data_IF_447939078891
#
_entry.id   IF_447939078891
#
_cell.length_a   1.000
_cell.length_b   1.000
_cell.length_c   1.000
_cell.angle_alpha   90.00
_cell.angle_beta   90.00
_cell.angle_gamma   90.00
#
_symmetry.space_group_name_H-M   'P 1'
#
loop_
_entity.id
_entity.type
_entity.pdbx_description
1 polymer ?
#
# COMPACT_ATOMS: atom_id res chain seq x y z
N UNK A 1 -0.99 -2.26 -17.28
CA UNK A 1 -2.30 -2.45 -17.33
C UNK A 1 -2.44 -1.35 -16.28
N UNK A 2 -3.52 -0.64 -15.90
CA UNK A 2 -3.79 0.19 -14.41
C UNK A 2 -3.69 -0.45 -12.73
N UNK A 3 -4.64 -1.39 -13.05
CA UNK A 3 -5.09 -2.39 -11.82
C UNK A 3 -3.69 -3.01 -11.63
N UNK A 4 -2.53 -3.45 -12.35
CA UNK A 4 -1.40 -4.48 -12.18
C UNK A 4 -0.60 -3.25 -11.15
N UNK A 5 -0.06 -2.06 -11.28
CA UNK A 5 -0.27 -1.51 -10.50
C UNK A 5 -0.84 -0.92 -8.89
N UNK A 6 -1.66 -0.74 -8.92
CA UNK A 6 -2.54 -0.79 -8.23
C UNK A 6 -2.80 -2.03 -6.70
N UNK A 7 -2.76 -3.42 -7.41
CA UNK A 7 -2.67 -4.39 -6.30
C UNK A 7 -1.18 -4.69 -6.24
N UNK A 8 -0.18 -4.31 -7.30
CA UNK A 8 1.50 -4.89 -6.41
C UNK A 8 2.02 -4.06 -5.79
N UNK A 9 1.45 -3.04 -5.28
CA UNK A 9 1.86 -1.96 -4.34
C UNK A 9 1.36 -2.20 -2.93
N UNK A 10 0.13 -2.89 -2.62
CA UNK A 10 -0.55 -3.58 -1.66
C UNK A 10 0.41 -3.91 -0.68
N UNK A 11 -0.25 -3.64 0.78
CA UNK A 11 1.36 -4.13 1.85
C UNK A 11 1.38 -5.50 1.96
N UNK A 12 0.00 -6.52 1.77
CA UNK A 12 0.10 -7.88 1.95
C UNK A 12 1.11 -8.31 0.49
N UNK A 13 1.02 -7.36 -0.28
CA UNK A 13 1.72 -7.96 -2.04
C UNK A 13 3.28 -8.15 -1.66
N UNK A 14 3.43 -9.41 -1.91
CA UNK A 14 4.92 -9.37 -2.14
C UNK A 14 5.44 -9.92 -3.37
N UNK A 15 4.39 -10.78 -4.51
CA UNK A 15 4.65 -10.54 -6.10
C UNK A 15 3.55 -10.48 -6.73
N UNK A 16 3.75 -9.70 -7.52
CA UNK A 16 2.89 -9.42 -8.89
C UNK A 16 3.21 -9.53 -10.06
N UNK A 17 2.67 -10.12 -11.40
CA UNK A 17 3.02 -10.29 -12.81
C UNK A 17 1.77 -9.34 -13.30
N UNK A 18 2.33 -9.02 -14.65
CA UNK A 18 1.32 -8.91 -15.68
C UNK A 18 1.98 -9.93 -16.81
N UNK A 19 0.65 -10.81 -17.16
CA UNK A 19 0.90 -11.24 -18.02
C UNK A 19 1.07 -13.04 -17.77
N UNK A 20 1.27 -13.20 -16.72
CA UNK A 20 2.28 -14.34 -15.90
C UNK A 20 1.85 -15.59 -16.27
N UNK A 21 2.49 -16.27 -17.08
CA UNK A 21 2.05 -17.71 -17.71
C UNK A 21 1.72 -18.72 -16.23
N UNK A 22 0.33 -19.35 -15.98
CA UNK A 22 0.44 -20.46 -15.75
C UNK A 22 0.07 -22.15 -16.42
N UNK A 23 0.60 -23.42 -15.70
CA UNK A 23 0.21 -24.65 -16.10
C UNK A 23 -0.06 -24.98 -15.00
N UNK A 24 -1.54 -24.81 -15.14
CA UNK A 24 -2.00 -25.30 -13.45
C UNK A 24 -2.40 -26.99 -14.21
N UNK A 25 -2.45 -27.27 -14.62
CA UNK A 25 -2.61 -29.33 -15.38
C UNK A 25 -1.82 -29.14 -16.57
N UNK A 26 -1.72 -30.84 -16.64
CA UNK A 26 -1.28 -31.19 -18.05
C UNK A 26 -1.87 -30.40 -18.75
N UNK A 27 -1.14 -29.87 -20.44
CA UNK A 27 -2.14 -29.41 -21.20
C UNK A 27 -2.86 -27.96 -21.25
N UNK A 28 -2.92 -27.57 -20.01
CA UNK A 28 -3.87 -26.42 -19.51
C UNK A 28 -2.50 -25.40 -19.45
N UNK A 29 -3.27 -24.15 -20.28
CA UNK A 29 -2.08 -22.96 -20.23
C UNK A 29 -2.98 -21.26 -19.90
N UNK A 30 -2.91 -20.74 -18.71
CA UNK A 30 -3.69 -19.71 -18.36
C UNK A 30 -2.45 -18.58 -18.24
N UNK A 31 -2.62 -17.29 -19.00
CA UNK A 31 -2.13 -16.02 -18.72
C UNK A 31 -3.36 -15.03 -18.25
N UNK A 32 -3.58 -14.56 -16.70
CA UNK A 32 -4.33 -13.75 -16.58
C UNK A 32 -3.18 -12.35 -16.69
N UNK A 33 -4.19 -11.10 -17.08
CA UNK A 33 -3.92 -10.12 -17.56
C UNK A 33 -3.42 -9.83 -16.57
N UNK A 34 -3.20 -9.66 -14.92
CA UNK A 34 -2.50 -9.43 -13.66
C UNK A 34 -2.60 -10.58 -13.15
N UNK A 35 -1.77 -11.01 -12.09
CA UNK A 35 -1.69 -11.77 -11.36
C UNK A 35 -1.23 -11.75 -9.89
N UNK A 36 -1.45 -12.06 -8.69
CA UNK A 36 -0.73 -11.56 -7.58
C UNK A 36 -1.18 -12.91 -6.17
N UNK A 37 0.41 -13.41 -6.13
CA UNK A 37 0.63 -14.15 -5.61
C UNK A 37 1.11 -15.64 -6.53
N UNK A 38 2.06 -16.20 -5.75
CA UNK A 38 2.51 -17.26 -6.78
C UNK A 38 2.99 -16.38 -8.29
N UNK A 39 4.09 -15.56 -8.00
CA UNK A 39 4.90 -14.74 -9.46
C UNK A 39 5.95 -15.06 -9.25
N UNK A 40 7.09 -16.38 -9.36
CA UNK A 40 8.49 -16.82 -9.44
C UNK A 40 9.08 -15.35 -9.67
N UNK A 41 10.24 -15.14 -9.62
CA UNK A 41 11.00 -13.92 -10.66
C UNK A 41 11.94 -15.02 -11.64
N UNK A 42 11.37 -16.03 -12.02
CA UNK A 42 12.11 -16.53 -12.95
C UNK A 42 11.16 -17.12 -14.56
N UNK A 43 11.91 -17.44 -15.89
CA UNK A 43 11.43 -17.89 -16.49
C UNK A 43 10.22 -18.96 -16.55
N UNK A 44 9.31 -19.07 -17.61
CA UNK A 44 9.10 -19.94 -18.07
C UNK A 44 7.52 -20.12 -17.36
N UNK A 45 6.72 -21.45 -17.85
CA UNK A 45 5.23 -21.65 -16.84
C UNK A 45 5.14 -21.72 -15.69
N UNK A 46 4.68 -21.16 -15.03
CA UNK A 46 4.26 -20.88 -13.47
C UNK A 46 3.53 -22.56 -13.27
N UNK A 47 3.91 -23.66 -12.32
CA UNK A 47 2.99 -24.26 -11.83
C UNK A 47 2.41 -23.95 -10.84
N UNK A 48 0.82 -24.44 -11.02
CA UNK A 48 -0.35 -23.90 -10.09
C UNK A 48 -0.56 -22.67 -10.55
N UNK A 49 -1.66 -21.80 -9.70
CA UNK A 49 -2.28 -20.71 -10.40
C UNK A 49 -1.79 -19.36 -8.76
N UNK A 50 -2.20 -17.85 -9.61
CA UNK A 50 -2.06 -17.57 -8.46
C UNK A 50 -3.17 -17.25 -7.46
N UNK A 51 -3.19 -16.15 -6.27
CA UNK A 51 -4.20 -16.34 -4.97
C UNK A 51 -5.26 -15.38 -5.49
N UNK A 52 -4.92 -13.84 -6.79
CA UNK A 52 -5.68 -13.58 -7.25
C UNK A 52 -5.35 -13.06 -8.88
N UNK A 53 -6.28 -13.31 -9.73
CA UNK A 53 -6.10 -13.24 -11.18
C UNK A 53 -6.88 -11.81 -11.12
N UNK A 54 -6.60 -11.05 -12.25
CA UNK A 54 -7.46 -9.92 -12.81
C UNK A 54 -7.71 -10.26 -14.27
N UNK A 55 -8.73 -9.88 -14.89
CA UNK A 55 -9.00 -10.68 -16.90
C UNK A 55 -9.46 -9.12 -16.79
N UNK A 56 -9.10 -8.12 -18.03
CA UNK A 56 -9.55 -7.43 -18.74
C UNK A 56 -10.77 -7.63 -19.92
N UNK A 57 -11.85 -7.08 -19.86
CA UNK A 57 -12.87 -7.59 -20.70
C UNK A 57 -13.10 -6.44 -21.41
N UNK A 58 -13.38 -6.48 -22.57
CA UNK A 58 -14.25 -5.49 -24.01
C UNK A 58 -15.29 -6.30 -24.50
N UNK A 59 -15.93 -5.89 -25.34
CA UNK A 59 -17.36 -5.76 -25.78
C UNK A 59 -16.82 -6.85 -26.99
N UNK A 60 -15.62 -6.56 -27.57
CA UNK A 60 -15.39 -8.01 -28.03
C UNK A 60 -14.95 -9.47 -27.78
N UNK A 61 -14.29 -9.94 -26.84
CA UNK A 61 -13.91 -10.50 -26.02
C UNK A 61 -14.76 -12.13 -26.40
N UNK A 62 -14.39 -13.66 -26.49
CA UNK A 62 -14.77 -14.71 -26.20
C UNK A 62 -14.98 -14.59 -24.60
N UNK A 63 -16.69 -14.99 -24.80
CA UNK A 63 -17.38 -15.00 -23.18
C UNK A 63 -17.17 -16.55 -23.02
N UNK A 64 -16.63 -17.28 -23.87
CA UNK A 64 -17.03 -18.19 -23.60
C UNK A 64 -15.41 -19.05 -23.09
N UNK A 65 -14.66 -17.96 -23.89
CA UNK A 65 -13.15 -18.43 -23.58
C UNK A 65 -12.60 -17.95 -22.07
N UNK A 66 -13.30 -16.80 -21.77
CA UNK A 66 -13.10 -16.10 -20.69
C UNK A 66 -14.00 -17.19 -19.61
N UNK A 67 -14.99 -17.22 -19.84
CA UNK A 67 -15.70 -18.47 -18.66
C UNK A 67 -14.71 -19.53 -18.67
N UNK A 68 -14.38 -19.94 -19.18
CA UNK A 68 -13.12 -21.37 -19.28
C UNK A 68 -12.54 -21.16 -18.49
N UNK A 69 -11.47 -20.12 -19.03
CA UNK A 69 -10.02 -19.73 -17.77
C UNK A 69 -10.46 -19.37 -16.46
N UNK A 70 -11.83 -18.79 -16.29
CA UNK A 70 -12.43 -18.37 -14.92
C UNK A 70 -12.11 -20.03 -13.88
N UNK A 71 -12.82 -20.93 -14.81
CA UNK A 71 -12.73 -22.28 -14.12
C UNK A 71 -11.92 -22.50 -14.06
N UNK A 72 -11.06 -22.86 -15.17
CA UNK A 72 -9.48 -23.60 -14.44
C UNK A 72 -8.60 -22.41 -13.61
N UNK A 73 -8.84 -21.09 -13.69
CA UNK A 73 -8.10 -20.59 -12.41
C UNK A 73 -8.87 -20.96 -11.17
N UNK A 74 -10.06 -20.75 -11.07
CA UNK A 74 -10.11 -21.27 -9.39
C UNK A 74 -10.30 -22.61 -9.14
N UNK A 75 -10.56 -23.69 -10.31
CA UNK A 75 -10.54 -25.19 -10.08
C UNK A 75 -8.53 -25.53 -9.70
N UNK A 76 -8.25 -24.74 -9.81
CA UNK A 76 -6.38 -24.72 -9.99
C UNK A 76 -6.30 -24.01 -8.26
N UNK A 77 -7.09 -23.54 -8.04
CA UNK A 77 -6.54 -22.99 -6.37
C UNK A 77 -6.48 -21.61 -6.39
N UNK A 78 -7.07 -21.04 -7.61
CA UNK A 78 -6.99 -19.19 -7.41
C UNK A 78 -8.55 -19.10 -6.88
N UNK A 79 -8.18 -18.30 -5.48
CA UNK A 79 -9.16 -17.60 -4.51
C UNK A 79 -10.13 -16.79 -5.09
N UNK A 80 -9.81 -15.87 -5.94
CA UNK A 80 -10.38 -14.86 -6.32
C UNK A 80 -9.97 -14.21 -8.02
N UNK A 81 -10.52 -14.37 -8.85
CA UNK A 81 -11.19 -13.65 -10.29
C UNK A 81 -11.82 -12.57 -10.69
N UNK A 82 -11.07 -11.78 -10.70
CA UNK A 82 -12.08 -10.48 -10.94
C UNK A 82 -11.81 -9.80 -12.36
N UNK A 83 -13.13 -10.01 -12.97
CA UNK A 83 -12.87 -9.24 -14.70
C UNK A 83 -13.61 -7.94 -14.76
N UNK A 84 -12.58 -7.44 -15.35
CA UNK A 84 -12.71 -5.89 -15.21
C UNK A 84 -13.40 -5.51 -16.71
N UNK A 85 -14.98 -5.19 -16.50
CA UNK A 85 -15.54 -5.08 -17.69
C UNK A 85 -15.59 -3.71 -18.09
N UNK A 86 -14.85 -3.38 -19.27
CA UNK A 86 -14.38 -2.07 -19.94
C UNK A 86 -15.97 -1.48 -20.76
N UNK A 87 -16.37 -2.66 -21.28
CA UNK A 87 -17.99 -1.79 -21.62
C UNK A 87 -18.73 -1.03 -20.83
N UNK A 88 -19.38 -0.02 -21.16
CA UNK A 88 -20.47 0.63 -20.62
C UNK A 88 -21.79 -0.81 -20.54
N UNK A 89 -22.25 -0.40 -19.28
CA UNK A 89 -21.58 0.42 -18.08
C UNK A 89 -20.60 -0.52 -17.08
N UNK A 90 -19.24 -0.24 -17.06
CA UNK A 90 -17.99 -0.16 -16.24
C UNK A 90 -18.69 -1.09 -14.97
N UNK A 91 -18.24 -2.34 -14.53
CA UNK A 91 -18.49 -3.03 -13.48
C UNK A 91 -17.35 -4.12 -13.05
N UNK A 92 -16.87 -4.55 -12.06
CA UNK A 92 -16.19 -5.54 -11.97
C UNK A 92 -16.80 -6.84 -11.72
N UNK A 93 -16.49 -8.00 -12.24
CA UNK A 93 -17.53 -9.17 -12.05
C UNK A 93 -16.10 -9.98 -10.60
N UNK A 94 -16.58 -10.30 -9.91
CA UNK A 94 -15.95 -10.39 -8.71
C UNK A 94 -16.44 -12.42 -8.68
N UNK A 95 -15.70 -13.54 -9.39
CA UNK A 95 -15.23 -14.77 -9.03
C UNK A 95 -15.09 -15.30 -7.56
N UNK A 96 -15.88 -16.54 -7.06
CA UNK A 96 -14.81 -17.06 -5.89
C UNK A 96 -15.14 -18.75 -6.04
N UNK A 97 -14.94 -19.26 -5.31
CA UNK A 97 -14.62 -20.75 -5.70
C UNK A 97 -16.46 -20.65 -5.21
N UNK A 98 -17.07 -21.74 -5.91
CA UNK A 98 -18.41 -22.33 -5.13
C UNK A 98 -19.14 -21.22 -4.82
N UNK A 99 -18.92 -19.96 -5.43
CA UNK A 99 -19.91 -18.86 -5.21
C UNK A 99 -20.60 -18.39 -6.35
N UNK A 100 -21.91 -17.79 -6.37
CA UNK A 100 -22.18 -17.32 -7.78
C UNK A 100 -21.87 -15.88 -8.17
N UNK A 101 -21.35 -15.72 -9.14
CA UNK A 101 -20.40 -14.22 -9.54
C UNK A 101 -21.14 -12.70 -8.80
N UNK A 102 -20.40 -11.84 -8.71
CA UNK A 102 -21.16 -10.81 -7.54
C UNK A 102 -20.74 -9.66 -8.68
N UNK A 103 -21.33 -9.06 -9.24
CA UNK A 103 -21.09 -7.67 -9.45
C UNK A 103 -20.99 -6.61 -8.74
N UNK A 104 -20.14 -6.00 -9.20
CA UNK A 104 -19.35 -4.45 -8.12
C UNK A 104 -19.21 -3.28 -9.48
N UNK A 105 -20.24 -2.21 -8.87
CA UNK A 105 -20.74 -1.15 -10.08
C UNK A 105 -19.29 -0.09 -9.34
N UNK A 106 -19.54 1.21 -10.54
CA UNK A 106 -18.30 2.26 -9.94
C UNK A 106 -18.76 2.46 -8.36
N UNK A 107 -18.12 3.04 -7.52
CA UNK A 107 -18.12 3.44 -6.21
C UNK A 107 -17.83 2.45 -5.25
N UNK A 108 -17.89 1.13 -5.71
CA UNK A 108 -18.02 0.26 -4.56
C UNK A 108 -16.82 -0.44 -4.40
N UNK A 109 -16.72 -1.15 -3.35
CA UNK A 109 -14.95 -1.38 -2.92
C UNK A 109 -15.01 -3.01 -3.36
N UNK A 110 -13.89 -3.71 -4.01
CA UNK A 110 -13.83 -4.44 -4.46
C UNK A 110 -12.53 -5.48 -3.09
N UNK A 111 -13.14 -6.50 -2.24
CA UNK A 111 -12.30 -6.92 -1.67
C UNK A 111 -11.93 -8.67 -1.26
N UNK A 112 -10.23 -8.98 -1.44
CA UNK A 112 -9.55 -9.86 -1.79
C UNK A 112 -9.03 -10.85 -0.71
N UNK A 113 -9.81 -11.01 0.84
CA UNK A 113 -9.13 -11.47 1.80
C UNK A 113 -7.93 -12.36 1.21
N UNK A 114 -6.71 -12.49 2.17
CA UNK A 114 -5.57 -13.11 1.82
C UNK A 114 -4.91 -13.00 0.75
N UNK A 115 -5.43 -12.23 -0.04
CA UNK A 115 -4.58 -11.72 -1.66
C UNK A 115 -4.07 -10.32 -1.35
N UNK A 116 -5.00 -9.53 -0.71
CA UNK A 116 -4.59 -7.88 -0.90
C UNK A 116 -5.06 -7.37 0.48
N UNK A 117 -4.58 -6.63 1.37
CA UNK A 117 -4.63 -6.10 2.79
C UNK A 117 -5.52 -5.32 2.48
N UNK A 118 -5.59 -4.52 1.15
CA UNK A 118 -6.56 -2.62 1.41
C UNK A 118 -7.70 -3.05 0.06
N UNK A 119 -8.77 -2.62 0.69
CA UNK A 119 -10.27 -2.74 -0.55
C UNK A 119 -9.65 -2.03 -1.93
N UNK A 120 -10.07 -2.55 -3.02
CA UNK A 120 -9.50 -1.09 -4.44
C UNK A 120 -11.45 -0.97 -4.74
N UNK A 121 -11.02 0.64 -5.28
CA UNK A 121 -12.39 0.71 -5.58
C UNK A 121 -12.60 0.76 -7.23
N UNK A 122 -13.19 0.05 -7.45
CA UNK A 122 -13.72 -0.17 -8.70
C UNK A 122 -13.26 0.32 -9.63
N UNK A 123 -13.05 1.94 -10.02
CA UNK A 123 -12.99 2.75 -10.65
C UNK A 123 -11.16 2.99 -10.61
N UNK A 124 -10.35 2.43 -9.91
CA UNK A 124 -8.47 2.28 -9.91
C UNK A 124 -8.16 0.97 -10.75
N UNK A 125 -9.17 0.33 -11.24
CA UNK A 125 -8.75 -0.57 -12.34
C UNK A 125 -8.82 -0.08 -13.89
N UNK A 126 -9.25 0.77 -13.71
CA UNK A 126 -9.44 1.57 -15.28
C UNK A 126 -9.70 2.80 -15.60
N UNK A 127 -9.51 3.88 -14.10
CA UNK A 127 -9.69 5.58 -14.04
C UNK A 127 -7.79 5.50 -13.72
N UNK A 128 -7.51 6.31 -14.30
CA UNK A 128 -6.17 6.92 -13.81
C UNK A 128 -6.15 7.55 -12.41
N UNK A 129 -6.79 8.43 -12.49
CA UNK A 129 -6.45 9.28 -10.82
C UNK A 129 -7.21 8.67 -9.65
N UNK A 130 -7.97 7.51 -10.05
CA UNK A 130 -8.48 6.30 -8.75
C UNK A 130 -7.20 5.47 -8.44
N UNK A 131 -6.53 4.89 -10.01
CA UNK A 131 -5.13 4.27 -9.49
C UNK A 131 -4.15 4.95 -8.59
N UNK A 132 -3.96 6.03 -9.57
CA UNK A 132 -2.75 6.79 -8.68
C UNK A 132 -3.15 6.64 -6.92
N UNK A 133 -4.16 7.54 -6.51
CA UNK A 133 -4.34 7.44 -5.15
C UNK A 133 -4.79 5.91 -4.27
N UNK A 134 -5.31 4.94 -5.14
CA UNK A 134 -4.55 3.68 -4.46
C UNK A 134 -3.41 3.20 -4.35
N UNK A 135 -2.23 3.33 -5.43
CA UNK A 135 -1.10 3.18 -5.48
C UNK A 135 0.05 4.10 -4.50
N UNK A 136 -0.71 5.59 -3.94
CA UNK A 136 -0.16 6.40 -3.33
C UNK A 136 -0.30 5.83 -2.03
N UNK A 137 -1.76 5.26 -1.41
CA UNK A 137 -2.28 5.11 0.13
C UNK A 137 -1.29 3.92 0.33
N UNK A 138 -1.52 2.83 -0.81
CA UNK A 138 -0.66 1.97 -0.53
C UNK A 138 0.97 1.41 -0.07
N UNK A 139 1.33 2.49 -1.16
CA UNK A 139 3.14 3.11 -0.57
C UNK A 139 3.38 3.69 0.55
N UNK A 140 2.06 4.87 1.20
CA UNK A 140 2.68 5.29 2.03
C UNK A 140 2.44 4.21 3.43
N UNK A 141 1.33 3.26 3.57
CA UNK A 141 1.56 2.36 4.10
C UNK A 141 2.71 1.19 4.20
N UNK A 142 3.34 0.92 3.22
CA UNK A 142 4.17 0.39 3.14
C UNK A 142 5.58 1.13 3.72
N UNK A 143 5.47 2.24 3.92
CA UNK A 143 6.28 3.17 4.59
C UNK A 143 6.08 3.45 5.89
N UNK A 144 4.66 2.80 6.61
CA UNK A 144 4.42 3.35 7.92
C UNK A 144 3.66 4.45 8.14
N UNK A 145 3.16 4.76 7.00
CA UNK A 145 2.09 6.08 6.80
C UNK A 145 0.83 5.69 6.72
N UNK A 146 -0.56 6.44 7.63
CA UNK A 146 -1.67 5.86 7.04
C UNK A 146 -1.88 6.72 5.79
N UNK A 147 -1.48 7.90 5.71
CA UNK A 147 -1.82 8.95 4.76
C UNK A 147 -1.41 9.84 4.81
N UNK A 148 -0.59 10.99 3.82
CA UNK A 148 -0.04 12.03 3.35
C UNK A 148 -0.21 12.89 5.00
N UNK A 149 -1.80 13.00 5.60
CA UNK A 149 -1.28 14.31 6.45
C UNK A 149 -0.72 13.42 8.15
N UNK A 150 -1.00 12.14 8.16
CA UNK A 150 -0.14 11.31 9.02
C UNK A 150 1.61 11.30 8.37
N UNK A 151 1.75 11.46 7.74
CA UNK A 151 3.60 11.07 7.08
C UNK A 151 3.49 13.52 7.57
N UNK A 152 2.77 14.16 7.39
CA UNK A 152 2.63 15.56 7.53
C UNK A 152 3.14 15.98 9.00
N UNK A 153 2.15 15.63 9.87
CA UNK A 153 2.06 15.53 10.99
C UNK A 153 3.10 15.23 11.56
N UNK A 154 3.84 13.79 11.14
CA UNK A 154 5.26 13.58 11.73
C UNK A 154 6.42 14.74 11.69
N UNK A 155 5.97 15.17 9.92
CA UNK A 155 7.21 16.19 9.98
C UNK A 155 7.00 17.94 10.21
N UNK A 156 5.82 17.62 11.10
CA UNK A 156 6.09 19.08 11.78
C UNK A 156 6.50 18.93 12.96
N UNK A 157 5.78 17.67 13.84
CA UNK A 157 6.75 17.15 14.98
C UNK A 157 7.86 17.21 14.80
N UNK A 158 8.59 16.51 14.35
CA UNK A 158 9.96 16.68 13.66
C UNK A 158 10.70 17.85 14.05
N UNK A 159 10.36 18.63 13.09
CA UNK A 159 10.59 20.21 12.74
C UNK A 159 10.69 20.91 13.95
N UNK A 160 9.26 20.69 14.99
CA UNK A 160 9.26 20.98 16.28
C UNK A 160 9.73 20.61 16.97
N UNK A 161 10.28 19.78 17.25
CA UNK A 161 11.54 19.15 18.00
C UNK A 161 12.93 19.82 18.18
N UNK A 162 12.89 19.49 16.47
CA UNK A 162 14.84 19.75 15.94
C UNK A 162 14.75 22.09 16.34
N UNK A 163 13.33 22.51 16.26
CA UNK A 163 13.45 23.65 16.38
C UNK A 163 13.54 24.13 17.99
N UNK A 164 13.25 23.23 18.56
CA UNK A 164 13.12 23.70 20.56
C UNK A 164 14.17 23.15 21.31
N UNK A 165 14.98 22.05 20.03
CA UNK A 165 16.52 21.58 20.82
C UNK A 165 17.50 23.23 19.96
N UNK A 166 17.40 23.39 19.17
CA UNK A 166 18.24 24.65 18.84
C UNK A 166 17.57 25.79 19.59
N UNK A 167 16.51 26.39 20.19
CA UNK A 167 15.97 27.37 20.70
C UNK A 167 16.68 27.09 22.18
N UNK A 168 16.97 25.54 22.99
CA UNK A 168 17.37 25.40 23.77
C UNK A 168 19.22 25.81 23.83
N UNK A 169 19.76 25.25 22.70
CA UNK A 169 21.07 25.80 22.48
C UNK A 169 21.42 27.08 22.40
N UNK A 170 20.69 28.01 21.94
CA UNK A 170 20.68 29.10 21.43
C UNK A 170 20.77 30.30 22.82
N UNK A 171 19.44 29.46 23.72
CA UNK A 171 18.96 30.25 25.10
C UNK A 171 20.66 29.75 25.94
N UNK A 172 21.13 28.52 25.77
CA UNK A 172 21.90 28.35 26.61
C UNK A 172 23.25 29.20 26.23
N UNK A 173 23.51 29.48 25.01
CA UNK A 173 24.67 30.45 24.80
C UNK A 173 24.50 31.92 25.01
N UNK A 174 23.03 32.71 25.10
CA UNK A 174 22.88 33.67 25.56
C UNK A 174 22.80 34.46 26.69
N UNK A 175 23.02 33.09 27.49
CA UNK A 175 22.45 33.14 29.23
C UNK A 175 23.97 32.72 29.54
N UNK A 176 25.32 32.07 29.18
CA UNK A 176 26.43 31.69 29.37
C UNK A 176 26.30 30.31 29.76
N UNK A 177 25.15 29.66 29.98
CA UNK A 177 25.00 28.27 30.27
C UNK A 177 25.87 27.31 29.48
N UNK A 178 27.49 27.03 29.83
CA UNK A 178 27.80 25.57 29.42
C UNK A 178 27.10 24.20 29.24
N UNK A 179 27.05 23.98 27.98
CA UNK A 179 26.72 22.80 27.88
C UNK A 179 27.34 21.25 27.56
N UNK A 180 27.49 20.48 28.42
CA UNK A 180 28.30 19.19 28.44
C UNK A 180 27.92 18.35 27.30
N UNK A 181 28.68 17.58 26.26
CA UNK A 181 28.57 16.80 25.47
C UNK A 181 26.99 15.98 25.86
N UNK A 182 26.96 15.23 27.12
CA UNK A 182 26.22 14.13 27.66
C UNK A 182 24.83 14.99 27.52
N UNK A 183 24.55 16.35 27.78
CA UNK A 183 23.38 17.09 28.05
C UNK A 183 22.89 17.46 26.74
N UNK A 184 23.87 17.80 25.83
CA UNK A 184 23.23 18.27 24.51
C UNK A 184 23.31 17.19 23.89
N UNK A 185 23.54 15.82 23.69
CA UNK A 185 23.20 14.50 23.46
C UNK A 185 21.56 14.39 24.37
N UNK A 186 21.51 14.52 25.29
CA UNK A 186 20.51 14.26 25.87
C UNK A 186 19.32 15.20 25.03
N UNK A 187 19.52 16.07 24.30
CA UNK A 187 18.23 16.61 23.78
C UNK A 187 17.24 16.28 22.73
N UNK A 188 18.51 14.94 21.87
CA UNK A 188 18.06 14.35 21.08
C UNK A 188 16.90 13.10 21.21
N UNK A 189 16.98 12.74 22.75
CA UNK A 189 15.91 11.73 23.37
C UNK A 189 15.17 12.37 23.58
N UNK A 190 14.74 13.75 24.00
CA UNK A 190 13.48 14.33 24.53
C UNK A 190 12.67 14.81 23.28
N UNK A 191 11.55 14.35 23.73
CA UNK A 191 10.44 14.87 22.73
C UNK A 191 9.88 16.75 23.27
N UNK A 192 9.01 16.97 22.12
CA UNK A 192 8.60 18.41 22.34
C UNK A 192 8.17 18.74 23.27
N UNK A 193 7.14 18.68 24.62
CA UNK A 193 6.74 18.53 25.23
C UNK A 193 7.72 18.81 26.16
N UNK A 194 8.94 17.81 26.85
CA UNK A 194 9.92 17.57 27.08
C UNK A 194 10.84 19.09 27.29
N UNK A 195 10.97 19.38 25.92
CA UNK A 195 12.03 20.37 25.28
C UNK A 195 12.04 21.45 25.76
N UNK A 196 10.07 22.02 25.39
CA UNK A 196 9.52 23.22 25.81
C UNK A 196 9.50 23.33 27.27
N UNK A 197 9.20 22.31 28.60
CA UNK A 197 8.99 22.71 29.54
C UNK A 197 10.89 22.79 30.10
N UNK A 198 11.79 22.01 29.15
CA UNK A 198 13.09 22.27 29.74
C UNK A 198 13.73 24.22 29.27
N UNK A 199 13.07 24.40 28.34
CA UNK A 199 13.40 25.88 27.65
C UNK A 199 12.83 26.75 28.23
N UNK A 200 11.85 26.41 28.98
CA UNK A 200 11.45 27.79 30.07
C UNK A 200 11.94 27.09 31.53
N UNK A 201 12.21 26.18 32.13
CA UNK A 201 13.00 26.02 33.38
C UNK A 201 14.34 26.80 33.06
N UNK A 202 14.90 26.86 31.96
CA UNK A 202 16.61 27.53 31.59
C UNK A 202 15.94 29.06 31.75
N UNK A 203 15.14 29.73 30.97
CA UNK A 203 14.67 30.96 31.24
C UNK A 203 14.53 31.81 32.23
N UNK A 204 13.38 30.36 33.29
CA UNK A 204 13.82 30.71 34.81
C UNK A 204 14.82 30.96 35.76
N UNK A 205 15.59 29.80 35.91
CA UNK A 205 16.48 29.45 36.78
C UNK A 205 18.04 29.38 36.46
N UNK A 206 18.11 29.65 34.97
CA UNK A 206 19.78 30.62 34.17
C UNK A 206 20.52 29.63 34.43
N UNK A 207 20.38 28.39 34.54
CA UNK A 207 21.34 27.10 34.83
C UNK A 207 20.79 25.64 34.31
N UNK A 208 21.19 25.07 33.86
CA UNK A 208 21.00 23.44 33.61
C UNK A 208 20.45 22.95 34.82
N UNK A 209 19.12 22.32 34.63
CA UNK A 209 18.68 21.07 35.40
C UNK A 209 19.78 20.28 35.55
N UNK A 210 19.69 19.99 37.30
CA UNK A 210 20.76 19.00 37.89
C UNK A 210 19.15 17.37 37.53
N UNK A 211 20.38 16.55 37.22
CA UNK A 211 19.07 15.33 37.27
C UNK A 211 18.43 14.95 38.31
#
# INVERSE_FOLDING_TARGET
MLGGAVVAWDPAVSEAGAGTGYCPAPEVLRAPHVAVGNVPDAPGWVPGAPALAIEYADAGDDEARLARKIDDLLGAGTRWVWVVRLAAPRHVEVHAPGEPPRRALPGELLHAPGALQNPVQVEALYDRAAAQRAVLTSLLQREGHSSLESLRDRGLREGRNEGLQQAVRDVCDVLGIALSTDEDASLLELDGPALAALLERLKRERRWPLP
#
